data_IF_378479121980
#
_entry.id   IF_378479121980
#
_cell.length_a   1.000
_cell.length_b   1.000
_cell.length_c   1.000
_cell.angle_alpha   90.00
_cell.angle_beta   90.00
_cell.angle_gamma   90.00
#
_symmetry.space_group_name_H-M   'P 1'
#
loop_
_entity.id
_entity.type
_entity.pdbx_description
1 polymer ?
#
# COMPACT_ATOMS: atom_id res chain seq x y z
N UNK A 1 -14.98 3.14 -2.19
CA UNK A 1 -13.58 2.82 -2.15
C UNK A 1 -12.73 3.86 -1.52
N UNK A 2 -11.73 3.56 -0.66
CA UNK A 2 -10.40 4.03 -0.04
C UNK A 2 -9.52 3.24 0.06
N UNK A 3 -8.70 3.72 0.73
CA UNK A 3 -7.27 3.18 0.68
C UNK A 3 -6.25 3.69 2.07
N UNK A 4 -5.70 2.89 2.67
CA UNK A 4 -4.54 3.16 3.44
C UNK A 4 -3.43 2.87 2.87
N UNK A 5 -2.77 4.04 2.59
CA UNK A 5 -1.15 3.95 2.41
C UNK A 5 0.17 3.92 3.10
N UNK A 6 1.29 3.25 3.47
CA UNK A 6 2.02 3.60 4.47
C UNK A 6 3.13 4.52 3.47
N UNK A 7 3.66 5.63 4.58
CA UNK A 7 4.18 6.51 4.05
C UNK A 7 5.67 6.17 3.28
N UNK A 8 5.95 6.35 2.22
CA UNK A 8 7.29 5.98 1.47
C UNK A 8 8.45 6.84 1.86
N UNK A 9 9.12 5.91 2.03
CA UNK A 9 10.31 6.69 2.38
C UNK A 9 11.59 7.40 1.12
N UNK A 10 12.22 8.79 1.04
CA UNK A 10 12.31 9.29 0.12
C UNK A 10 13.84 8.70 -0.13
N UNK A 11 14.42 7.05 0.37
CA UNK A 11 15.37 6.90 -0.38
C UNK A 11 14.56 5.56 -1.45
N UNK A 12 13.25 5.25 -1.71
CA UNK A 12 12.64 5.00 -2.57
C UNK A 12 12.34 5.30 -3.91
N UNK A 13 12.64 7.23 -3.59
CA UNK A 13 12.89 7.94 -4.70
C UNK A 13 14.14 8.20 -5.30
N UNK A 14 15.02 8.02 -4.16
CA UNK A 14 15.97 7.65 -4.88
C UNK A 14 16.54 6.70 -5.66
N UNK A 15 16.03 5.61 -5.04
CA UNK A 15 16.58 4.22 -6.08
C UNK A 15 15.64 4.42 -7.32
N UNK A 16 14.47 4.64 -7.43
CA UNK A 16 13.67 5.05 -8.85
C UNK A 16 13.97 5.85 -9.50
N UNK A 17 14.87 7.22 -9.17
CA UNK A 17 15.60 8.18 -10.09
C UNK A 17 17.34 7.19 -10.59
N UNK A 18 18.08 6.36 -9.82
CA UNK A 18 19.10 5.27 -10.32
C UNK A 18 18.14 4.12 -11.49
N UNK A 19 17.22 4.05 -11.26
CA UNK A 19 16.20 3.22 -12.11
C UNK A 19 15.77 3.86 -13.38
N UNK A 20 15.37 5.27 -13.30
CA UNK A 20 14.91 6.12 -13.97
C UNK A 20 15.42 5.79 -15.83
N UNK A 21 16.80 5.64 -15.93
CA UNK A 21 17.67 5.14 -17.49
C UNK A 21 16.91 4.21 -18.05
N UNK A 22 16.32 3.50 -16.97
CA UNK A 22 16.04 1.88 -17.48
C UNK A 22 14.39 1.82 -18.05
N UNK A 23 13.67 3.24 -18.11
CA UNK A 23 12.69 3.29 -17.85
C UNK A 23 12.18 4.16 -18.86
N UNK A 24 12.99 4.65 -19.02
CA UNK A 24 12.51 5.85 -20.83
C UNK A 24 11.71 5.18 -21.96
N UNK A 25 12.03 3.72 -21.97
CA UNK A 25 10.99 3.36 -23.44
C UNK A 25 9.66 2.94 -22.97
N UNK A 26 9.04 3.50 -21.10
CA UNK A 26 8.05 3.31 -21.48
C UNK A 26 7.12 5.20 -21.83
N UNK A 27 5.79 5.02 -21.98
CA UNK A 27 5.08 5.28 -22.50
C UNK A 27 4.75 6.76 -21.60
N UNK A 28 4.27 6.07 -19.87
CA UNK A 28 4.43 6.72 -18.73
C UNK A 28 5.25 5.78 -17.71
N UNK A 29 6.02 6.70 -16.64
CA UNK A 29 6.87 6.64 -15.90
C UNK A 29 5.82 7.28 -14.79
N UNK A 30 5.67 6.63 -13.69
CA UNK A 30 5.40 7.15 -12.32
C UNK A 30 6.13 7.84 -11.27
N UNK A 31 5.53 8.89 -11.04
CA UNK A 31 6.54 9.98 -9.75
C UNK A 31 5.97 9.84 -8.96
N UNK A 32 4.64 9.37 -8.51
CA UNK A 32 4.40 9.76 -7.05
C UNK A 32 4.63 7.99 -6.57
N UNK A 33 5.71 7.50 -5.42
CA UNK A 33 5.52 5.98 -5.20
C UNK A 33 4.63 6.04 -4.14
N UNK A 34 3.51 4.63 -4.17
CA UNK A 34 2.87 4.48 -2.79
C UNK A 34 2.87 3.60 -2.87
N UNK A 35 2.80 2.87 -1.16
CA UNK A 35 2.80 1.65 -0.80
C UNK A 35 1.45 1.00 -0.10
N UNK A 36 0.71 -0.21 -0.72
CA UNK A 36 -0.81 -0.24 0.05
C UNK A 36 -0.75 -0.83 1.30
N UNK A 37 -1.30 -0.29 2.23
CA UNK A 37 -1.20 -1.18 3.38
C UNK A 37 -2.37 -2.02 3.23
N UNK A 38 -3.64 -1.63 3.04
CA UNK A 38 -5.32 -1.90 2.84
C UNK A 38 -6.24 -1.05 1.70
N UNK A 39 -6.77 -1.70 0.94
CA UNK A 39 -8.33 -0.86 -0.01
C UNK A 39 -8.90 -1.69 1.19
N UNK A 40 -10.06 -0.31 1.53
CA UNK A 40 -11.75 -0.26 2.15
C UNK A 40 -12.52 0.11 0.75
N UNK A 41 -14.30 -1.23 0.79
CA UNK A 41 -14.95 -1.14 0.41
C UNK A 41 -16.13 -0.24 1.63
N UNK A 42 -16.28 0.79 1.71
CA UNK A 42 -17.74 1.65 2.40
C UNK A 42 -18.76 0.53 2.49
N UNK A 43 -19.27 -0.34 1.37
CA UNK A 43 -19.94 -1.39 1.50
C UNK A 43 -19.69 -2.90 2.45
N UNK A 44 -18.34 -3.18 2.60
CA UNK A 44 -18.39 -4.19 3.42
C UNK A 44 -18.66 -3.89 5.17
N UNK A 45 -19.09 -2.87 5.50
CA UNK A 45 -18.65 -2.40 6.82
C UNK A 45 -19.58 -0.86 7.51
N UNK A 46 -21.14 -1.31 7.63
CA UNK A 46 -21.93 -0.07 7.98
C UNK A 46 -21.15 0.67 8.73
N UNK A 47 -20.39 0.55 9.64
CA UNK A 47 -19.89 1.64 11.26
C UNK A 47 -18.80 1.87 10.24
N UNK A 48 -18.50 1.85 9.22
CA UNK A 48 -17.17 2.66 8.37
C UNK A 48 -17.42 3.39 6.79
N UNK A 49 -19.07 2.95 6.83
CA UNK A 49 -19.61 3.62 5.39
C UNK A 49 -19.23 4.87 4.60
N UNK A 50 -18.33 5.41 5.36
CA UNK A 50 -17.87 6.67 4.75
C UNK A 50 -16.59 7.11 5.19
N UNK A 51 -16.23 8.11 4.68
CA UNK A 51 -14.45 8.46 5.16
C UNK A 51 -14.80 9.11 6.47
N UNK A 52 -15.14 9.61 7.44
CA UNK A 52 -14.73 9.72 8.53
C UNK A 52 -15.11 9.32 9.48
N UNK A 53 -16.20 8.18 9.40
CA UNK A 53 -16.59 6.90 10.21
C UNK A 53 -15.59 6.12 9.89
N UNK A 54 -14.81 5.73 8.55
CA UNK A 54 -13.45 4.65 8.40
C UNK A 54 -12.41 5.46 9.11
N UNK A 55 -12.40 6.41 9.28
CA UNK A 55 -11.12 7.11 9.96
C UNK A 55 -11.80 7.07 11.38
N UNK A 56 -12.23 7.31 12.10
CA UNK A 56 -13.09 7.15 13.48
C UNK A 56 -12.44 5.48 13.82
N UNK A 57 -12.85 4.86 13.05
CA UNK A 57 -13.02 3.64 13.46
C UNK A 57 -11.33 3.02 13.03
N UNK A 58 -10.76 3.45 12.32
CA UNK A 58 -9.06 2.89 11.79
C UNK A 58 -8.00 3.30 12.78
N UNK A 59 -8.44 4.60 13.59
CA UNK A 59 -8.32 5.38 14.83
C UNK A 59 -7.50 4.38 15.83
N UNK A 60 -8.54 3.37 16.38
CA UNK A 60 -8.10 2.97 17.76
C UNK A 60 -6.80 1.76 17.54
N UNK A 61 -6.98 0.87 16.25
CA UNK A 61 -5.98 0.15 16.06
C UNK A 61 -4.68 0.72 14.96
N UNK A 62 -4.49 1.64 14.86
CA UNK A 62 -3.44 2.16 14.16
C UNK A 62 -2.17 2.58 15.25
N UNK A 63 -3.64 3.18 16.93
CA UNK A 63 -2.48 3.53 17.92
C UNK A 63 -2.20 2.66 18.55
N UNK A 64 -3.01 1.31 18.69
CA UNK A 64 -2.82 0.19 19.51
C UNK A 64 -1.26 -0.14 19.31
N UNK A 65 -0.86 -0.43 17.82
CA UNK A 65 -0.39 -0.63 17.21
C UNK A 65 1.07 0.29 17.78
N UNK A 66 0.86 1.77 16.81
CA UNK A 66 2.14 2.75 17.38
C UNK A 66 2.63 2.45 19.05
N UNK A 67 1.75 1.44 19.95
CA UNK A 67 1.71 1.72 21.91
C UNK A 67 3.30 0.37 21.66
N UNK A 68 3.12 -0.43 20.64
CA UNK A 68 3.88 -1.93 20.62
C UNK A 68 5.40 -1.33 20.47
N UNK A 69 5.67 -0.51 20.10
CA UNK A 69 7.01 -0.03 20.12
C UNK A 69 8.34 -0.39 18.90
N UNK A 70 7.41 -0.45 17.93
CA UNK A 70 8.78 -0.32 16.56
C UNK A 70 7.99 0.59 15.13
N UNK A 71 7.99 1.06 14.70
CA UNK A 71 7.53 1.44 12.84
C UNK A 71 7.28 0.41 12.39
N UNK A 72 6.63 0.19 10.80
CA UNK A 72 7.03 -1.01 10.36
C UNK A 72 8.25 -1.53 9.80
N UNK A 73 8.91 -2.33 9.88
CA UNK A 73 9.73 -2.83 9.05
C UNK A 73 10.08 -3.20 8.20
N UNK A 74 10.47 -2.63 6.49
CA UNK A 74 10.23 -3.04 5.58
C UNK A 74 11.16 -2.70 4.34
N UNK A 75 11.86 -3.73 3.92
CA UNK A 75 12.81 -4.04 3.25
C UNK A 75 12.30 -4.33 1.35
N UNK A 76 13.03 -3.50 0.53
CA UNK A 76 12.53 -3.82 -0.69
C UNK A 76 13.65 -4.52 -1.44
N UNK A 77 13.39 -6.12 -2.20
CA UNK A 77 13.94 -6.61 -2.11
C UNK A 77 14.48 -6.80 -3.71
N UNK A 78 13.70 -6.37 -4.58
CA UNK A 78 14.03 -6.20 -6.19
C UNK A 78 12.58 -5.90 -6.40
N UNK A 79 12.83 -6.19 -8.21
CA UNK A 79 12.01 -5.43 -8.94
C UNK A 79 11.24 -6.57 -9.79
N UNK A 80 9.87 -6.47 -9.86
CA UNK A 80 9.34 -7.35 -10.60
C UNK A 80 7.99 -6.61 -11.38
N UNK A 81 7.36 -7.07 -12.25
CA UNK A 81 6.32 -6.52 -13.21
C UNK A 81 5.18 -7.35 -13.43
N UNK A 82 3.88 -6.61 -12.92
CA UNK A 82 2.49 -7.13 -14.02
C UNK A 82 2.58 -6.96 -15.83
N UNK A 83 2.39 -8.09 -16.22
CA UNK A 83 2.51 -8.01 -17.88
C UNK A 83 0.85 -7.36 -17.91
N UNK A 84 -0.33 -7.89 -17.84
CA UNK A 84 -1.42 -7.49 -17.85
C UNK A 84 -1.88 -6.99 -16.11
N UNK A 85 -1.58 -6.02 -15.52
CA UNK A 85 -2.19 -5.71 -14.89
C UNK A 85 -3.78 -5.64 -14.34
N UNK A 86 -4.16 -6.01 -13.21
CA UNK A 86 -5.65 -5.78 -12.61
C UNK A 86 -6.29 -4.97 -13.10
N UNK A 87 -5.87 -3.85 -13.02
CA UNK A 87 -6.73 -2.42 -13.58
C UNK A 87 -5.86 -1.60 -14.67
N UNK A 88 -6.28 -1.07 -15.53
CA UNK A 88 -5.48 -0.15 -16.58
C UNK A 88 -4.51 -0.45 -17.26
N UNK A 89 -4.12 0.63 -18.51
CA UNK A 89 -2.53 -0.06 -19.22
C UNK A 89 -1.53 -0.88 -18.38
N UNK A 90 -0.54 -1.51 -19.08
CA UNK A 90 0.22 -2.31 -18.95
C UNK A 90 1.08 -2.20 -19.97
N UNK A 91 2.41 -2.82 -19.45
CA UNK A 91 3.44 -3.08 -17.86
C UNK A 91 3.29 -2.31 -16.89
N UNK A 92 3.20 -3.02 -16.11
CA UNK A 92 3.54 -2.18 -14.88
C UNK A 92 4.61 -2.71 -14.04
N UNK A 93 5.68 -1.87 -13.75
CA UNK A 93 7.08 -2.13 -12.98
C UNK A 93 6.87 -1.80 -11.78
N UNK A 94 7.01 -2.59 -10.80
CA UNK A 94 7.08 -2.29 -8.98
C UNK A 94 8.20 -2.72 -8.72
N UNK A 95 8.84 -2.32 -7.27
CA UNK A 95 9.35 -2.37 -6.23
C UNK A 95 9.22 -3.37 -5.42
N UNK A 96 9.39 -5.23 -5.32
CA UNK A 96 9.48 -5.93 -4.53
C UNK A 96 9.53 -5.63 -2.91
N UNK A 97 8.64 -5.37 -2.09
CA UNK A 97 8.92 -4.98 -0.60
C UNK A 97 8.56 -6.32 0.49
N UNK A 98 9.36 -6.89 0.86
CA UNK A 98 9.61 -7.88 2.36
C UNK A 98 8.83 -6.95 3.47
N UNK A 99 8.03 -7.43 4.27
CA UNK A 99 7.00 -6.51 5.35
C UNK A 99 6.19 -7.43 6.21
N UNK A 100 6.89 -8.38 7.25
CA UNK A 100 5.98 -8.72 8.39
C UNK A 100 5.23 -8.23 8.85
N UNK A 101 5.48 -6.74 9.39
CA UNK A 101 5.00 -6.12 9.64
C UNK A 101 3.55 -5.56 9.16
N UNK A 102 3.94 -5.37 7.58
CA UNK A 102 3.17 -4.75 7.22
C UNK A 102 1.80 -5.80 6.88
N UNK A 103 1.86 -7.01 6.60
CA UNK A 103 1.47 -8.44 6.60
C UNK A 103 0.34 -8.34 7.49
N UNK A 104 1.01 -8.21 8.69
CA UNK A 104 0.44 -8.41 10.45
C UNK A 104 -0.94 -7.24 10.39
N UNK A 105 -0.26 -5.71 9.42
CA UNK A 105 -1.28 -4.96 9.96
C UNK A 105 -2.52 -5.20 8.74
N UNK A 106 -2.03 -5.81 7.93
CA UNK A 106 -2.98 -6.03 6.54
C UNK A 106 -3.89 -6.46 7.18
N UNK A 107 -3.88 -7.86 7.34
CA UNK A 107 -4.62 -8.97 7.97
C UNK A 107 -5.35 -8.69 9.36
N UNK A 108 -4.79 -7.88 10.19
CA UNK A 108 -6.25 -7.18 11.48
C UNK A 108 -7.01 -6.25 10.29
N UNK A 109 -6.38 -5.43 9.97
CA UNK A 109 -7.63 -4.70 9.64
C UNK A 109 -8.26 -5.50 8.09
N UNK A 110 -8.09 -6.25 7.49
CA UNK A 110 -8.66 -7.50 6.77
C UNK A 110 -10.12 -7.92 7.97
N UNK A 111 -9.40 -8.43 9.01
CA UNK A 111 -10.11 -9.13 10.00
C UNK A 111 -11.35 -8.10 10.25
N UNK A 112 -11.18 -6.66 10.40
CA UNK A 112 -11.66 -6.06 11.19
C UNK A 112 -12.82 -5.04 10.08
N UNK A 113 -12.46 -4.84 8.91
CA UNK A 113 -13.44 -4.44 7.92
C UNK A 113 -13.62 -4.69 6.21
N UNK A 114 -13.52 -6.62 6.79
CA UNK A 114 -13.75 -6.99 5.12
C UNK A 114 -12.04 -7.37 4.88
N UNK A 115 -12.55 -8.17 3.73
CA UNK A 115 -11.64 -8.32 2.47
C UNK A 115 -12.71 -7.79 1.35
N UNK A 116 -11.46 -6.66 0.35
CA UNK A 116 -11.89 -6.74 -1.13
C UNK A 116 -11.34 -7.49 -1.72
N UNK A 117 -12.56 -7.48 -2.64
CA UNK A 117 -11.92 -8.70 -3.98
C UNK A 117 -11.09 -7.90 -4.81
N UNK A 118 -10.20 -8.80 -5.31
CA UNK A 118 -8.85 -8.11 -5.98
C UNK A 118 -8.98 -8.23 -7.76
#
# INVERSE_FOLDING_TARGET
MFSLNVPVPGQVDRLASELHPKLTRFERIRERHTLLAKRFDTALDDDADSLPRLRERLRPILRERRSGGSGIDLRVTGLDYFEPPPRGPGPVVYLTVESPDLHALHRRLCESFGTVEG
#
